data_IF_194179658598
#
_entry.id   IF_194179658598
#
_cell.length_a   1.000
_cell.length_b   1.000
_cell.length_c   1.000
_cell.angle_alpha   90.00
_cell.angle_beta   90.00
_cell.angle_gamma   90.00
#
_symmetry.space_group_name_H-M   'P 1'
#
loop_
_entity.id
_entity.type
_entity.pdbx_description
1 polymer ?
#
# COMPACT_ATOMS: atom_id res chain seq x y z
N UNK A 1 8.22 3.71 14.78
CA UNK A 1 9.07 3.29 13.53
C UNK A 1 9.07 5.12 12.90
N UNK A 2 10.54 5.77 12.89
CA UNK A 2 10.57 6.95 12.74
C UNK A 2 10.27 7.34 10.62
N UNK A 3 10.28 8.98 10.79
CA UNK A 3 10.47 9.05 9.20
C UNK A 3 11.27 8.48 8.24
N UNK A 4 11.41 7.63 7.16
CA UNK A 4 12.10 7.18 6.24
C UNK A 4 12.18 8.11 4.70
N UNK A 5 13.35 8.06 4.48
CA UNK A 5 13.09 8.88 3.04
C UNK A 5 14.77 8.14 2.07
N UNK A 6 14.20 7.77 0.82
CA UNK A 6 14.91 7.37 -0.59
C UNK A 6 14.97 9.09 -1.55
N UNK A 7 15.79 9.26 -1.85
CA UNK A 7 16.11 10.39 -3.17
C UNK A 7 17.03 9.80 -4.59
N UNK A 8 16.51 10.01 -5.27
CA UNK A 8 16.76 9.22 -6.45
C UNK A 8 17.22 10.68 -7.72
N UNK A 9 18.12 10.07 -8.38
CA UNK A 9 18.17 11.43 -9.61
C UNK A 9 18.27 10.53 -11.08
N UNK A 10 17.50 10.88 -11.84
CA UNK A 10 18.26 9.77 -13.46
C UNK A 10 19.07 10.70 -13.88
N UNK A 11 20.49 9.94 -14.28
CA UNK A 11 21.41 9.94 -14.84
C UNK A 11 21.56 10.12 -16.52
N UNK A 12 20.78 9.49 -16.90
CA UNK A 12 20.55 9.62 -18.38
C UNK A 12 18.58 9.21 -18.76
N UNK A 13 18.49 9.76 -19.67
CA UNK A 13 17.45 9.67 -20.48
C UNK A 13 17.01 11.19 -21.55
N UNK A 14 15.83 11.09 -21.64
CA UNK A 14 15.21 12.41 -22.21
C UNK A 14 14.99 13.56 -21.73
N UNK A 15 14.54 13.28 -20.48
CA UNK A 15 14.65 14.26 -19.57
C UNK A 15 16.01 15.12 -19.03
N UNK A 16 16.23 16.27 -19.35
CA UNK A 16 17.56 17.23 -18.68
C UNK A 16 17.57 17.27 -17.37
N UNK A 17 16.13 16.69 -16.72
CA UNK A 17 16.29 16.84 -15.12
C UNK A 17 15.36 15.85 -14.53
N UNK A 18 15.10 14.88 -14.04
CA UNK A 18 14.57 13.77 -13.47
C UNK A 18 14.72 13.61 -12.28
N UNK A 19 14.19 14.15 -10.71
CA UNK A 19 14.40 13.57 -9.85
C UNK A 19 13.78 13.76 -8.49
N UNK A 20 14.06 12.86 -7.75
CA UNK A 20 12.63 13.45 -6.56
C UNK A 20 12.88 12.41 -5.43
N UNK A 21 12.19 12.07 -4.97
CA UNK A 21 12.14 11.55 -3.47
C UNK A 21 10.90 10.50 -2.87
N UNK A 22 10.85 9.88 -2.43
CA UNK A 22 10.06 8.59 -1.39
C UNK A 22 10.21 9.44 -0.19
N UNK A 23 8.85 9.30 1.03
CA UNK A 23 9.20 9.60 2.06
C UNK A 23 8.03 8.57 2.56
N UNK A 24 8.88 8.06 3.50
CA UNK A 24 7.51 7.07 4.29
C UNK A 24 7.64 7.83 5.64
N UNK A 25 5.87 7.95 6.36
CA UNK A 25 5.96 8.67 7.53
C UNK A 25 4.95 7.62 8.30
N UNK A 26 4.91 7.44 9.56
CA UNK A 26 3.92 6.73 10.58
C UNK A 26 2.45 7.84 10.17
N UNK A 27 1.05 6.94 9.56
CA UNK A 27 0.08 7.47 9.93
C UNK A 27 -0.45 7.88 11.36
N UNK A 28 -0.05 9.27 12.34
CA UNK A 28 0.00 9.11 13.72
C UNK A 28 -1.85 9.75 13.93
N UNK A 29 -2.55 9.42 12.89
CA UNK A 29 -4.09 9.36 13.30
C UNK A 29 -4.25 7.64 13.11
N UNK A 30 -3.68 6.53 12.51
CA UNK A 30 -3.83 5.49 12.90
C UNK A 30 -3.74 4.70 14.21
N UNK A 31 -4.92 4.41 14.88
CA UNK A 31 -5.29 3.99 16.03
C UNK A 31 -4.05 2.99 16.96
N UNK A 32 -3.06 2.31 15.73
CA UNK A 32 -2.41 1.20 16.19
C UNK A 32 -1.01 1.75 15.93
N UNK A 33 -1.08 2.56 15.04
CA UNK A 33 0.56 2.49 14.61
C UNK A 33 0.62 1.65 13.14
N UNK A 34 -0.56 1.49 12.80
CA UNK A 34 0.09 0.10 11.74
C UNK A 34 -0.38 0.70 10.46
N UNK A 35 -0.82 1.99 10.16
CA UNK A 35 -0.71 2.75 8.74
C UNK A 35 0.74 3.26 8.31
N UNK A 36 0.79 3.73 7.19
CA UNK A 36 1.78 4.37 7.09
C UNK A 36 1.91 5.44 5.97
N UNK A 37 2.07 6.59 5.54
CA UNK A 37 1.87 7.62 4.69
C UNK A 37 3.07 7.42 3.73
N UNK A 38 3.09 7.43 2.47
CA UNK A 38 4.11 6.85 1.69
C UNK A 38 3.56 8.28 0.16
N UNK A 39 4.96 10.00 0.26
CA UNK A 39 4.90 11.07 -0.49
C UNK A 39 5.83 10.73 -1.35
N UNK A 40 5.16 11.17 -2.44
CA UNK A 40 6.15 10.95 -3.55
C UNK A 40 6.16 12.38 -4.65
N UNK A 41 7.46 12.59 -4.30
CA UNK A 41 7.91 14.13 -4.41
C UNK A 41 8.89 14.07 -5.84
N UNK A 42 8.41 14.80 -7.32
CA UNK A 42 9.24 14.63 -8.52
C UNK A 42 9.46 15.96 -9.20
N UNK A 43 10.59 16.31 -9.48
CA UNK A 43 11.24 17.81 -10.41
C UNK A 43 11.17 16.69 -11.63
N UNK A 44 10.47 17.53 -12.50
CA UNK A 44 10.72 17.55 -14.24
C UNK A 44 11.28 17.95 -14.62
N UNK A 45 12.45 18.20 -15.93
CA UNK A 45 12.76 18.73 -16.61
C UNK A 45 12.81 18.26 -18.08
N UNK A 46 12.16 18.58 -19.61
CA UNK A 46 12.42 17.78 -20.46
C UNK A 46 13.37 18.39 -21.26
N UNK A 47 14.49 17.92 -21.82
CA UNK A 47 15.24 17.98 -22.79
C UNK A 47 15.06 18.83 -24.09
N UNK A 48 13.64 18.01 -24.62
CA UNK A 48 13.46 18.56 -26.08
C UNK A 48 11.87 19.47 -25.95
N UNK A 49 11.55 20.29 -26.69
CA UNK A 49 10.30 21.03 -26.74
C UNK A 49 9.20 19.78 -26.57
N UNK A 50 8.61 19.34 -25.51
CA UNK A 50 7.97 17.95 -25.50
C UNK A 50 6.58 19.09 -24.85
N UNK A 51 5.37 18.34 -25.76
CA UNK A 51 4.48 19.48 -25.45
C UNK A 51 3.97 19.09 -23.96
N UNK A 52 3.14 20.37 -23.39
CA UNK A 52 2.45 20.42 -22.00
C UNK A 52 2.06 19.41 -21.47
N UNK A 53 1.23 18.84 -22.82
CA UNK A 53 0.16 17.90 -22.49
C UNK A 53 0.69 16.62 -22.16
N UNK A 54 1.88 16.22 -22.13
CA UNK A 54 2.72 14.93 -21.86
C UNK A 54 2.89 15.06 -20.82
N UNK A 55 3.75 15.68 -20.67
CA UNK A 55 4.44 15.85 -19.27
C UNK A 55 3.58 16.19 -18.12
N UNK A 56 2.07 17.02 -18.44
CA UNK A 56 1.13 16.67 -17.52
C UNK A 56 0.56 15.11 -17.59
N UNK A 57 0.14 14.75 -18.57
CA UNK A 57 -0.04 12.97 -18.58
C UNK A 57 0.42 12.45 -17.48
N UNK A 58 2.08 12.12 -18.51
CA UNK A 58 2.81 11.64 -17.39
C UNK A 58 2.73 12.19 -15.31
N UNK A 59 2.79 13.06 -15.43
CA UNK A 59 2.56 13.46 -13.76
C UNK A 59 1.32 13.72 -13.18
N UNK A 60 0.52 13.40 -13.35
CA UNK A 60 -0.46 13.15 -13.72
C UNK A 60 -1.67 12.31 -13.55
N UNK A 61 -1.22 10.87 -14.34
CA UNK A 61 -1.95 9.93 -14.67
C UNK A 61 -0.78 8.88 -14.39
N UNK A 62 0.48 8.98 -15.14
CA UNK A 62 1.73 7.74 -14.86
C UNK A 62 2.06 7.74 -13.47
N UNK A 63 2.21 9.00 -12.89
CA UNK A 63 2.90 9.23 -11.21
C UNK A 63 1.68 8.27 -10.25
N UNK A 64 0.66 8.47 -10.33
CA UNK A 64 -0.38 7.96 -9.34
C UNK A 64 -0.61 6.52 -9.62
N UNK A 65 -0.24 5.91 -10.89
CA UNK A 65 -0.69 4.86 -11.07
C UNK A 65 0.90 3.75 -10.21
N UNK A 66 1.66 4.85 -10.38
CA UNK A 66 2.95 3.99 -9.68
C UNK A 66 2.69 3.94 -8.44
N UNK A 67 2.47 5.12 -7.50
CA UNK A 67 2.40 5.05 -6.22
C UNK A 67 1.41 3.90 -5.97
N UNK A 68 0.09 3.77 -6.26
CA UNK A 68 -0.76 3.16 -6.06
C UNK A 68 -0.38 1.38 -6.21
N UNK A 69 0.32 1.18 -7.47
CA UNK A 69 1.08 0.04 -7.28
C UNK A 69 2.12 -0.73 -6.63
N UNK A 70 2.83 0.51 -5.70
CA UNK A 70 3.57 0.44 -4.81
C UNK A 70 3.06 0.04 -3.38
N UNK A 71 1.85 0.80 -2.86
CA UNK A 71 0.76 0.57 -2.13
C UNK A 71 0.20 -0.69 -1.74
N UNK A 72 -0.37 -1.16 -3.18
CA UNK A 72 -0.96 -2.79 -3.18
C UNK A 72 -0.15 -3.55 -2.55
N UNK A 73 1.40 -3.49 -3.50
CA UNK A 73 2.39 -4.68 -3.43
C UNK A 73 2.76 -4.60 -1.64
N UNK A 74 2.93 -3.38 -1.01
CA UNK A 74 3.36 -3.45 0.53
C UNK A 74 2.57 -3.75 1.60
N UNK A 75 1.01 -3.47 0.48
CA UNK A 75 -0.19 -3.88 1.75
C UNK A 75 -0.02 -5.52 1.37
N UNK A 76 -0.20 -5.92 0.38
CA UNK A 76 -0.35 -7.87 0.38
C UNK A 76 1.13 -8.17 1.08
N UNK A 77 1.85 -7.87 1.22
CA UNK A 77 3.42 -8.41 1.82
C UNK A 77 2.91 -8.03 3.17
N UNK A 78 2.29 -7.02 3.50
CA UNK A 78 2.03 -6.74 5.02
C UNK A 78 1.11 -8.20 5.43
N UNK A 79 0.33 -8.26 4.80
CA UNK A 79 -0.67 -9.32 4.97
C UNK A 79 -0.34 -10.66 4.68
N UNK A 80 0.26 -11.05 4.62
CA UNK A 80 1.32 -12.08 3.92
C UNK A 80 2.12 -12.70 5.20
N UNK A 81 2.87 -11.75 5.65
CA UNK A 81 3.56 -11.52 6.62
C UNK A 81 2.90 -12.14 8.45
N UNK A 82 1.44 -11.16 8.28
CA UNK A 82 0.50 -11.02 9.24
C UNK A 82 -0.03 -12.77 9.43
N UNK A 83 -0.59 -13.62 7.83
CA UNK A 83 -0.62 -14.72 7.92
C UNK A 83 0.07 -15.59 8.40
N UNK A 84 1.85 -15.59 7.89
CA UNK A 84 2.82 -16.23 8.40
C UNK A 84 3.65 -16.46 9.89
N UNK A 85 2.50 -15.08 10.36
CA UNK A 85 2.86 -14.82 12.25
C UNK A 85 2.16 -15.55 12.99
N UNK A 86 1.26 -16.85 12.15
CA UNK A 86 0.27 -17.57 13.14
C UNK A 86 -1.29 -16.88 13.30
N UNK A 87 -1.51 -15.81 13.18
CA UNK A 87 -2.57 -15.41 13.56
C UNK A 87 -3.87 -15.78 12.27
N UNK A 88 -3.53 -16.37 11.55
CA UNK A 88 -4.32 -17.48 10.55
C UNK A 88 -5.02 -18.03 11.11
N UNK A 89 -4.46 -19.02 11.99
CA UNK A 89 -5.30 -20.21 12.43
C UNK A 89 -6.36 -19.54 12.92
N UNK A 90 -7.13 -18.50 13.81
CA UNK A 90 -7.73 -18.29 14.82
C UNK A 90 -9.37 -17.97 14.10
N UNK A 91 -8.72 -16.62 12.93
CA UNK A 91 -9.62 -15.97 12.05
C UNK A 91 -10.57 -17.00 11.46
N UNK A 92 -10.79 -17.92 11.46
CA UNK A 92 -11.31 -19.19 10.15
C UNK A 92 -12.22 -19.98 11.34
N UNK A 93 -12.24 -20.16 11.96
CA UNK A 93 -13.28 -21.03 12.69
C UNK A 93 -14.33 -19.78 13.39
N UNK A 94 -14.81 -19.70 12.51
CA UNK A 94 -16.40 -19.92 13.20
C UNK A 94 -17.19 -21.40 12.70
N UNK A 95 -16.71 -21.96 13.37
CA UNK A 95 -17.45 -23.27 13.12
C UNK A 95 -18.83 -23.39 13.41
N UNK A 96 -19.94 -23.11 13.43
CA UNK A 96 -21.28 -23.27 13.46
C UNK A 96 -21.11 -24.31 14.37
N UNK A 97 -21.58 -24.30 15.79
CA UNK A 97 -21.59 -25.10 16.90
C UNK A 97 -22.48 -26.15 16.38
N UNK A 98 -23.02 -27.12 15.94
CA UNK A 98 -24.20 -27.38 15.74
C UNK A 98 -24.57 -27.55 16.56
N UNK A 99 -25.93 -27.19 17.32
CA UNK A 99 -26.86 -27.47 18.13
C UNK A 99 -27.30 -28.73 18.16
N UNK A 100 -27.60 -29.81 19.39
CA UNK A 100 -27.70 -31.31 19.38
C UNK A 100 -28.53 -31.84 19.10
N UNK A 101 -29.03 -31.83 17.71
CA UNK A 101 -30.33 -32.64 17.62
C UNK A 101 -30.08 -33.21 18.53
N UNK A 102 -31.37 -33.26 19.61
CA UNK A 102 -33.00 -34.39 19.71
C UNK A 102 -32.20 -35.44 20.69
N UNK A 103 -33.63 -35.39 21.99
CA UNK A 103 -34.15 -36.79 22.37
C UNK A 103 -34.50 -36.48 23.72
N UNK A 104 -35.81 -36.18 24.36
CA UNK A 104 -37.02 -36.83 24.14
C UNK A 104 -38.11 -36.46 24.62
N UNK A 105 -39.52 -37.25 24.50
CA UNK A 105 -40.53 -36.56 25.38
C UNK A 105 -40.26 -36.94 26.67
N UNK A 106 -40.78 -36.24 27.72
CA UNK A 106 -41.41 -36.71 29.02
C UNK A 106 -42.88 -35.96 29.42
N UNK A 107 -43.78 -37.52 29.33
CA UNK A 107 -45.18 -37.60 29.87
C UNK A 107 -44.49 -37.08 31.62
N UNK A 108 -45.35 -36.11 32.42
CA UNK A 108 -46.11 -36.37 33.09
C UNK A 108 -47.32 -35.10 33.48
#
# INVERSE_FOLDING_TARGET
MGRREVRFTAIRGDFQQFSGRWVIEPDASSSAGRATVLRYDISVQPRIPMPSAVVSYVVRAGLPANVKAVVQRAEQQANKRLQASGLASWAGVEEDVPLPARWGRCCC
#
